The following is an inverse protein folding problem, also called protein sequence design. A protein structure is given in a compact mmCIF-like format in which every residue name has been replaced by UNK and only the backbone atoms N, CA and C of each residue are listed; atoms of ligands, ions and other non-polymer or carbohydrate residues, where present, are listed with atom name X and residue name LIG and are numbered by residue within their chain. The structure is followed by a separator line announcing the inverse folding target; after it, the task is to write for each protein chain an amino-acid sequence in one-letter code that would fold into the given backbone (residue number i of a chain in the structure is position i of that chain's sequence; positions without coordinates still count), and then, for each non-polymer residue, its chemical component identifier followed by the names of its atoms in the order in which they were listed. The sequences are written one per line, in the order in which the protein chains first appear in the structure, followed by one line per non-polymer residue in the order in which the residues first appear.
data_IF_638297019658
#
_entry.id   IF_638297019658
#
_cell.length_a   1.000
_cell.length_b   1.000
_cell.length_c   1.000
_cell.angle_alpha   90.00
_cell.angle_beta   90.00
_cell.angle_gamma   90.00
#
_symmetry.space_group_name_H-M   'P 1'
#
loop_
_entity.id
_entity.type
_entity.pdbx_description
1 polymer ?
#
# COMPACT_ATOMS: atom_id res chain seq x y z
N UNK A 1 -20.35 1.25 -12.15
CA UNK A 1 -18.77 1.94 -12.06
C UNK A 1 -18.04 2.25 -11.17
N UNK A 2 -17.19 1.43 -11.24
CA UNK A 2 -16.03 1.68 -9.86
C UNK A 2 -14.81 3.13 -10.64
N UNK A 3 -14.35 3.48 -9.80
CA UNK A 3 -13.58 4.72 -10.16
C UNK A 3 -12.18 4.90 -11.16
N UNK A 4 -11.75 3.02 -11.22
CA UNK A 4 -10.62 2.83 -11.92
C UNK A 4 -11.26 2.11 -13.26
N UNK A 5 -12.58 2.23 -13.57
CA UNK A 5 -13.15 1.42 -14.90
C UNK A 5 -12.86 -0.06 -14.88
N UNK A 6 -12.60 -0.79 -13.85
CA UNK A 6 -13.02 -2.20 -13.55
C UNK A 6 -11.50 -3.10 -13.61
N UNK A 7 -10.22 -2.02 -13.67
CA UNK A 7 -9.29 -2.52 -13.55
C UNK A 7 -9.10 -3.13 -11.97
N UNK A 8 -8.43 -4.30 -12.64
CA UNK A 8 -7.30 -5.32 -11.03
C UNK A 8 -6.05 -5.16 -11.41
N UNK A 9 -5.79 -4.40 -9.71
CA UNK A 9 -4.37 -4.96 -9.18
C UNK A 9 -4.89 -6.15 -8.61
N UNK A 10 -3.68 -6.61 -9.17
CA UNK A 10 -3.38 -8.42 -8.72
C UNK A 10 -1.98 -8.34 -8.07
N UNK A 11 -1.99 -8.63 -7.21
CA UNK A 11 -0.10 -8.76 -6.67
C UNK A 11 -0.08 -10.03 -5.66
N UNK A 12 1.06 -10.76 -6.08
CA UNK A 12 1.31 -12.16 -5.93
C UNK A 12 3.15 -11.63 -5.05
N UNK A 13 2.94 -12.07 -3.81
CA UNK A 13 4.44 -12.36 -3.51
C UNK A 13 4.45 -13.00 -1.99
N UNK A 14 5.53 -13.97 -1.80
CA UNK A 14 5.72 -15.03 -1.05
C UNK A 14 7.07 -14.33 0.03
N UNK A 15 6.93 -14.13 0.91
CA UNK A 15 7.79 -13.70 2.21
C UNK A 15 8.15 -11.93 1.68
N UNK A 16 7.03 -11.18 2.27
CA UNK A 16 7.34 -9.77 1.64
C UNK A 16 8.67 -8.80 2.82
N UNK A 17 10.02 -9.00 3.17
CA UNK A 17 10.62 -8.41 3.21
C UNK A 17 10.67 -6.77 3.84
N UNK A 18 10.24 -6.00 2.49
CA UNK A 18 10.07 -4.38 2.62
C UNK A 18 9.63 -4.23 1.43
N UNK A 19 8.47 -2.96 1.46
CA UNK A 19 7.91 -2.23 0.28
C UNK A 19 8.43 -1.06 0.20
N UNK A 20 8.30 -1.32 -1.71
CA UNK A 20 8.57 0.55 -2.26
C UNK A 20 7.61 1.28 -2.26
N UNK A 21 7.54 2.45 -2.65
CA UNK A 21 6.57 3.19 -3.25
C UNK A 21 7.38 3.97 -3.91
N UNK A 22 7.65 3.71 -5.46
CA UNK A 22 8.43 5.25 -6.23
C UNK A 22 9.91 5.15 -5.97
N UNK A 23 10.22 3.62 -5.60
CA UNK A 23 11.73 3.84 -4.64
C UNK A 23 11.75 4.33 -3.83
N UNK A 24 10.89 4.76 -3.12
CA UNK A 24 10.64 5.14 -1.37
C UNK A 24 10.60 4.20 -0.79
N UNK A 25 11.45 3.69 0.30
CA UNK A 25 10.68 2.66 1.63
C UNK A 25 9.49 3.22 2.64
N UNK A 26 8.72 2.06 2.26
CA UNK A 26 7.72 2.57 2.71
C UNK A 26 7.14 0.95 3.78
N UNK A 27 6.99 1.48 5.04
CA UNK A 27 6.86 0.91 6.33
C UNK A 27 5.61 0.77 6.62
N UNK A 28 4.43 1.33 5.71
CA UNK A 28 3.27 1.37 6.52
C UNK A 28 2.65 0.02 5.93
N UNK A 29 1.30 -0.79 6.15
CA UNK A 29 0.92 -1.68 5.79
C UNK A 29 -0.38 -0.98 5.00
N UNK A 30 -0.38 0.67 4.78
CA UNK A 30 -1.49 0.97 3.82
C UNK A 30 -0.78 2.38 3.41
N UNK A 31 -1.81 2.86 1.99
CA UNK A 31 -1.12 3.80 1.33
C UNK A 31 -2.72 4.47 0.87
N UNK A 32 -2.33 5.85 0.60
CA UNK A 32 -3.67 6.51 0.17
C UNK A 32 -3.71 6.28 -1.24
N UNK A 33 -4.92 6.68 -1.74
CA UNK A 33 -5.40 7.08 -3.10
C UNK A 33 -4.46 8.21 -3.38
N UNK A 34 -3.97 9.52 -3.32
CA UNK A 34 -3.09 10.81 -3.61
C UNK A 34 -1.68 9.49 -3.68
N UNK A 35 -1.10 8.57 -3.41
CA UNK A 35 0.48 7.90 -3.24
C UNK A 35 0.67 7.46 -4.34
N UNK A 36 -0.13 6.31 -5.18
CA UNK A 36 -0.04 5.70 -6.38
C UNK A 36 -0.69 5.89 -7.19
N UNK A 37 -2.74 5.63 -6.81
CA UNK A 37 -3.69 5.54 -7.55
C UNK A 37 -4.35 6.78 -8.13
N UNK A 38 -3.55 7.85 -7.58
CA UNK A 38 -4.18 9.26 -8.50
C UNK A 38 -2.92 9.79 -9.42
N UNK A 39 -2.17 9.44 -9.32
CA UNK A 39 -1.31 10.40 -10.04
C UNK A 39 -0.24 9.38 -10.77
N UNK A 40 -0.27 7.73 -10.62
CA UNK A 40 0.32 6.50 -11.23
C UNK A 40 1.66 6.61 -10.10
N UNK A 41 2.53 5.27 -10.51
CA UNK A 41 4.32 5.20 -9.57
C UNK A 41 4.04 3.59 -9.65
N UNK A 42 4.86 3.14 -8.98
CA UNK A 42 4.78 1.78 -9.07
C UNK A 42 5.01 1.33 -7.12
N UNK A 43 4.79 -0.07 -6.81
CA UNK A 43 5.03 -0.29 -6.09
C UNK A 43 5.61 -1.41 -5.53
N UNK A 44 6.70 -1.50 -5.19
CA UNK A 44 8.02 -2.49 -5.27
C UNK A 44 7.90 -3.26 -4.16
N UNK A 45 8.40 -4.83 -4.16
CA UNK A 45 7.86 -5.79 -2.93
C UNK A 45 9.51 -6.35 -3.35
N UNK A 46 10.04 -6.23 -1.99
CA UNK A 46 11.33 -7.09 -1.86
C UNK A 46 10.91 -8.23 -1.39
N UNK A 47 10.98 -9.37 -1.52
CA UNK A 47 10.98 -10.96 -1.26
C UNK A 47 12.07 -10.93 -0.61
N UNK A 48 12.16 -11.90 0.63
CA UNK A 48 12.52 -12.38 2.00
C UNK A 48 11.98 -13.34 2.77
N UNK A 49 12.98 -13.36 4.08
CA UNK A 49 12.18 -14.05 4.96
C UNK A 49 11.28 -12.59 6.01
N UNK A 50 9.73 -12.82 6.56
CA UNK A 50 8.79 -12.44 6.72
C UNK A 50 8.95 -11.64 8.14
N UNK A 51 9.95 -10.55 7.97
CA UNK A 51 9.89 -9.54 8.93
C UNK A 51 8.58 -8.27 9.33
N UNK A 52 8.73 -8.09 10.26
CA UNK A 52 7.50 -7.28 10.61
C UNK A 52 7.99 -5.82 10.29
N UNK A 53 8.14 -5.35 8.79
CA UNK A 53 8.34 -4.43 8.03
C UNK A 53 6.36 -3.22 8.75
N UNK A 54 5.79 -3.76 8.47
CA UNK A 54 4.25 -3.05 8.75
C UNK A 54 4.35 -2.67 9.98
N UNK A 55 5.21 -0.95 9.99
CA UNK A 55 4.98 -0.18 11.52
C UNK A 55 4.13 1.38 11.15
N UNK A 56 3.46 1.31 12.16
CA UNK A 56 2.75 2.70 12.31
C UNK A 56 1.01 2.68 13.14
N UNK A 57 1.07 3.94 13.22
CA UNK A 57 -0.44 3.73 13.71
C UNK A 57 -1.56 3.44 13.31
N UNK A 58 -2.87 1.98 13.76
CA UNK A 58 -3.56 1.91 13.03
C UNK A 58 -4.36 2.75 11.97
N UNK A 59 -5.15 2.74 10.88
CA UNK A 59 -6.26 3.66 10.61
C UNK A 59 -7.18 3.92 11.05
N UNK A 60 -7.93 5.32 11.21
CA UNK A 60 -9.06 5.48 12.06
C UNK A 60 -10.39 4.19 11.49
N UNK A 61 -11.42 3.89 12.37
CA UNK A 61 -12.05 3.00 12.01
C UNK A 61 -12.98 3.69 10.67
N UNK A 62 -13.83 2.74 9.76
CA UNK A 62 -14.13 3.10 9.22
C UNK A 62 -15.65 3.79 9.51
N UNK A 63 -15.89 5.45 9.11
CA UNK A 63 -16.95 5.68 9.66
C UNK A 63 -16.48 7.19 10.76
N UNK A 64 -15.03 7.69 10.77
CA UNK A 64 -14.53 8.84 11.45
C UNK A 64 -14.85 9.79 10.35
N UNK A 65 -15.60 10.68 10.38
CA UNK A 65 -15.97 12.14 10.42
C UNK A 65 -15.07 12.75 11.19
N UNK A 66 -14.07 13.22 10.54
CA UNK A 66 -13.70 14.61 11.63
C UNK A 66 -14.42 15.45 11.78
N UNK A 67 -15.00 15.79 13.47
CA UNK A 67 -15.97 16.88 13.76
C UNK A 67 -15.07 18.37 13.74
#
# INVERSE_FOLDING_TARGET
MTANGNQILRIKATGVEGVQISGQPWTKNRFKHENVTAHGGTIELELGEMEAWETGSVPPPPGHIPV
#
